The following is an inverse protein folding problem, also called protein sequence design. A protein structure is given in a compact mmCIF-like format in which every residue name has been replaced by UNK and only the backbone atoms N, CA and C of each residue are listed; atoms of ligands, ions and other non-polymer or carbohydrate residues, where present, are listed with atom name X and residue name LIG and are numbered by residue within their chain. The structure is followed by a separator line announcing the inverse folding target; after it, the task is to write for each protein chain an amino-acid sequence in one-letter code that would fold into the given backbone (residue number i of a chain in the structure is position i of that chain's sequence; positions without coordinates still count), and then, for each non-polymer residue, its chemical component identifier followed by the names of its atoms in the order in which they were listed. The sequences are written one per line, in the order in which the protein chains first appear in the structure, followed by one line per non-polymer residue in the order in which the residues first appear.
data_IF_402282865086
#
_entry.id   IF_402282865086
#
_cell.length_a   1.000
_cell.length_b   1.000
_cell.length_c   1.000
_cell.angle_alpha   90.00
_cell.angle_beta   90.00
_cell.angle_gamma   90.00
#
_symmetry.space_group_name_H-M   'P 1'
#
loop_
_entity.id
_entity.type
_entity.pdbx_description
1 polymer ?
#
# COMPACT_ATOMS: atom_id res chain seq x y z
N UNK A 1 7.46 6.01 -12.78
CA UNK A 1 7.47 5.50 -11.45
C UNK A 1 8.00 3.59 -11.81
N UNK A 2 7.31 3.01 -12.93
CA UNK A 2 7.42 1.63 -13.36
C UNK A 2 9.42 1.10 -13.33
N UNK A 3 9.69 2.48 -13.43
CA UNK A 3 11.80 2.32 -13.79
C UNK A 3 11.91 1.95 -12.39
N UNK A 4 11.34 2.61 -11.29
CA UNK A 4 11.89 1.90 -10.10
C UNK A 4 11.62 0.25 -9.57
N UNK A 5 10.78 -0.10 -9.97
CA UNK A 5 10.67 -1.67 -10.17
C UNK A 5 11.31 -2.49 -10.52
N UNK A 6 12.37 -2.07 -11.71
CA UNK A 6 13.11 -2.64 -12.18
C UNK A 6 14.62 -2.66 -11.74
N UNK A 7 14.70 -0.98 -10.89
CA UNK A 7 15.88 -0.87 -9.90
C UNK A 7 16.45 -1.23 -8.70
N UNK A 8 14.63 -1.95 -8.34
CA UNK A 8 14.42 -2.12 -7.43
C UNK A 8 15.08 -3.57 -6.11
N UNK A 9 16.26 -4.44 -7.19
CA UNK A 9 16.84 -5.53 -6.36
C UNK A 9 18.21 -5.11 -6.38
N UNK A 10 18.23 -3.98 -5.52
CA UNK A 10 19.28 -3.28 -4.66
C UNK A 10 19.11 -4.17 -3.30
N UNK A 11 19.24 -5.28 -3.36
CA UNK A 11 19.38 -6.28 -1.76
C UNK A 11 18.32 -5.93 -1.19
N UNK A 12 17.31 -5.71 -1.56
CA UNK A 12 15.94 -5.19 -0.53
C UNK A 12 15.71 -7.20 -0.15
N UNK A 13 16.12 -8.08 0.20
CA UNK A 13 15.71 -9.10 0.62
C UNK A 13 14.73 -9.96 -0.08
N UNK A 14 14.03 -9.87 -1.44
CA UNK A 14 13.59 -10.92 -1.87
C UNK A 14 14.25 -11.09 -3.47
N UNK A 15 15.03 -11.94 -3.35
CA UNK A 15 16.70 -12.05 -4.54
C UNK A 15 16.16 -11.74 -5.73
N UNK A 16 14.56 -12.36 -6.70
CA UNK A 16 14.38 -12.38 -7.77
C UNK A 16 12.70 -12.33 -7.84
N UNK A 17 11.89 -11.88 -7.16
CA UNK A 17 10.55 -11.67 -7.92
C UNK A 17 9.91 -11.29 -8.85
N UNK A 18 9.01 -12.24 -9.58
CA UNK A 18 8.79 -11.58 -10.74
C UNK A 18 7.59 -10.39 -10.19
N UNK A 19 7.66 -9.16 -10.75
CA UNK A 19 6.99 -7.91 -10.26
C UNK A 19 6.09 -8.24 -11.92
N UNK A 20 4.28 -8.18 -12.16
CA UNK A 20 3.51 -7.53 -12.74
C UNK A 20 2.99 -6.83 -11.93
N UNK A 21 3.05 -6.06 -12.82
CA UNK A 21 1.70 -4.20 -13.04
C UNK A 21 0.90 -4.65 -12.73
N UNK A 22 -0.13 -4.35 -11.75
CA UNK A 22 -1.58 -4.62 -11.28
C UNK A 22 -1.79 -3.28 -11.78
N UNK A 23 -1.68 -2.07 -11.57
CA UNK A 23 -2.37 -1.03 -11.83
C UNK A 23 -1.26 -0.10 -11.61
N UNK A 24 -1.57 1.48 -12.58
CA UNK A 24 -0.96 2.81 -12.19
C UNK A 24 -1.91 3.89 -12.75
N UNK A 25 -1.83 4.24 -11.22
CA UNK A 25 -2.79 5.16 -10.51
C UNK A 25 -2.29 6.65 -10.66
N UNK A 26 -2.65 7.76 -11.35
CA UNK A 26 -2.38 9.23 -10.93
C UNK A 26 -3.46 10.01 -10.48
N UNK A 27 -3.56 10.05 -9.20
CA UNK A 27 -4.52 10.82 -8.58
C UNK A 27 -4.17 12.00 -7.72
N UNK A 28 -4.76 13.49 -7.37
CA UNK A 28 -4.47 13.71 -5.93
C UNK A 28 -5.31 12.70 -4.80
N UNK A 29 -6.13 12.29 -4.80
CA UNK A 29 -6.85 11.42 -3.48
C UNK A 29 -6.20 10.23 -3.25
N UNK A 30 -4.81 10.22 -2.67
CA UNK A 30 -4.39 8.44 -2.45
C UNK A 30 -5.38 7.98 -1.90
N UNK A 31 -5.86 8.42 -0.73
CA UNK A 31 -6.59 7.75 -0.14
C UNK A 31 -7.80 6.71 -0.54
N UNK A 32 -7.95 6.94 -1.90
CA UNK A 32 -9.01 6.05 -2.68
C UNK A 32 -8.49 5.17 -3.25
N UNK A 33 -6.87 4.89 -3.22
CA UNK A 33 -6.26 3.81 -3.65
C UNK A 33 -6.03 2.44 -2.84
N UNK A 34 -6.29 2.86 -1.62
CA UNK A 34 -6.39 2.19 -0.23
C UNK A 34 -7.63 1.37 -0.38
N UNK A 35 -9.39 1.70 -1.51
CA UNK A 35 -10.41 1.02 -1.29
C UNK A 35 -10.11 0.34 -2.58
N UNK A 36 -9.58 0.76 -4.03
CA UNK A 36 -8.88 -0.36 -4.89
C UNK A 36 -7.91 -1.16 -4.48
N UNK A 37 -7.08 -1.39 -3.96
CA UNK A 37 -6.50 -2.53 -2.95
C UNK A 37 -7.23 -3.58 -2.68
N UNK A 38 -8.25 -3.00 -2.07
CA UNK A 38 -9.02 -3.82 -1.21
C UNK A 38 -10.25 -4.52 -2.19
N UNK A 39 -10.69 -3.84 -3.50
CA UNK A 39 -11.15 -4.48 -4.20
C UNK A 39 -10.20 -5.00 -5.40
N UNK A 40 -9.19 -4.82 -5.58
CA UNK A 40 -8.35 -6.02 -6.62
C UNK A 40 -8.06 -7.30 -5.56
N UNK A 41 -8.21 -7.58 -4.51
CA UNK A 41 -7.99 -8.58 -3.51
C UNK A 41 -9.49 -9.47 -3.40
N UNK A 42 -10.72 -8.63 -3.39
CA UNK A 42 -11.95 -9.17 -3.39
C UNK A 42 -12.19 -9.90 -4.88
N UNK A 43 -11.93 -9.34 -6.17
CA UNK A 43 -12.09 -9.61 -7.26
C UNK A 43 -10.84 -10.84 -7.58
N UNK A 44 -9.65 -10.17 -7.53
CA UNK A 44 -9.10 -11.62 -7.76
C UNK A 44 -8.52 -12.63 -6.03
N UNK A 45 -9.41 -13.31 -5.74
CA UNK A 45 -9.19 -14.22 -4.34
C UNK A 45 -7.80 -14.41 -4.28
N UNK A 46 -7.00 -15.47 -5.39
CA UNK A 46 -6.32 -16.08 -5.48
C UNK A 46 -4.67 -15.20 -5.01
N UNK A 47 -5.16 -13.91 -5.29
CA UNK A 47 -3.94 -12.88 -5.34
C UNK A 47 -3.13 -12.64 -3.92
N UNK A 48 -1.94 -13.43 -3.67
CA UNK A 48 -1.69 -13.50 -2.28
C UNK A 48 -0.51 -12.25 -1.84
N UNK A 49 -0.04 -11.26 -2.79
CA UNK A 49 0.01 -10.27 -2.46
C UNK A 49 0.39 -8.92 -3.35
N UNK A 50 0.87 -7.73 -2.56
CA UNK A 50 0.67 -6.65 -3.67
C UNK A 50 1.38 -5.42 -2.97
N UNK A 51 2.61 -5.47 -3.82
CA UNK A 51 3.63 -4.11 -3.54
C UNK A 51 2.95 -2.84 -3.69
N UNK A 52 2.74 -1.99 -3.24
CA UNK A 52 2.11 -0.86 -3.43
C UNK A 52 3.23 0.55 -3.23
N UNK A 53 3.30 0.85 -4.16
CA UNK A 53 4.28 1.88 -4.45
C UNK A 53 3.71 3.31 -4.25
N UNK A 54 3.93 4.19 -4.03
CA UNK A 54 3.39 5.86 -3.85
C UNK A 54 4.37 6.82 -3.85
N UNK A 55 4.70 7.78 -4.91
CA UNK A 55 5.20 8.63 -5.08
C UNK A 55 4.64 10.19 -5.23
N UNK A 56 5.40 11.08 -4.47
CA UNK A 56 4.34 12.54 -4.59
C UNK A 56 5.60 13.36 -4.20
N UNK A 57 6.10 14.58 -5.14
CA UNK A 57 6.92 15.45 -4.70
C UNK A 57 7.34 16.10 -5.86
N UNK A 58 8.39 17.52 -5.55
CA UNK A 58 8.05 18.22 -6.70
C UNK A 58 8.95 17.66 -7.95
N UNK A 59 10.01 17.01 -7.93
CA UNK A 59 10.19 15.85 -9.29
C UNK A 59 9.67 15.48 -9.77
N UNK A 60 8.84 14.50 -9.14
CA UNK A 60 7.49 13.29 -9.76
C UNK A 60 6.50 13.91 -10.52
N UNK A 61 5.96 15.44 -9.53
CA UNK A 61 4.79 16.29 -10.15
C UNK A 61 5.53 17.15 -11.28
N UNK A 62 6.71 17.41 -11.27
CA UNK A 62 7.28 17.88 -12.91
C UNK A 62 7.19 16.80 -13.73
N UNK A 63 7.70 15.69 -13.54
CA UNK A 63 8.26 14.63 -14.45
C UNK A 63 6.92 14.42 -15.21
N UNK A 64 5.95 14.15 -14.28
CA UNK A 64 4.61 13.77 -14.52
C UNK A 64 3.68 14.56 -15.66
N UNK A 65 4.35 16.34 -14.90
CA UNK A 65 3.80 16.96 -16.01
C UNK A 65 2.10 17.76 -15.46
N UNK A 66 2.50 17.38 -13.52
CA UNK A 66 0.81 17.28 -12.84
C UNK A 66 0.41 19.11 -12.87
N UNK A 67 -0.70 19.05 -13.33
CA UNK A 67 -1.18 20.68 -13.37
C UNK A 67 -1.10 21.20 -12.18
N UNK A 68 -0.90 22.42 -12.68
CA UNK A 68 -0.54 23.62 -11.50
C UNK A 68 0.67 23.05 -10.51
N UNK A 69 1.41 22.38 -10.56
CA UNK A 69 2.90 22.14 -9.93
C UNK A 69 3.51 23.38 -10.29
N UNK A 70 4.61 23.32 -9.62
CA UNK A 70 5.44 25.07 -9.85
C UNK A 70 6.41 24.30 -10.34
N UNK A 71 6.67 24.39 -11.44
CA UNK A 71 7.88 23.34 -11.91
C UNK A 71 9.32 24.51 -12.51
N UNK A 72 9.16 25.75 -12.26
CA UNK A 72 10.42 26.55 -11.88
C UNK A 72 11.24 26.03 -11.05
N UNK A 73 11.09 25.69 -9.68
CA UNK A 73 11.24 25.81 -9.01
C UNK A 73 12.42 24.27 -8.96
N UNK A 74 12.13 23.61 -9.80
CA UNK A 74 13.58 22.66 -10.13
C UNK A 74 14.73 23.28 -10.93
N UNK A 75 14.22 24.48 -11.44
CA UNK A 75 15.81 25.06 -12.03
C UNK A 75 16.13 26.21 -10.77
N UNK A 76 15.49 26.09 -9.68
CA UNK A 76 15.41 27.40 -9.43
C UNK A 76 17.33 26.97 -8.07
N UNK A 77 18.12 28.34 -8.42
CA UNK A 77 19.71 28.01 -7.58
C UNK A 77 19.12 28.41 -5.87
N UNK A 78 19.26 27.43 -5.13
CA UNK A 78 19.19 27.64 -3.64
C UNK A 78 18.80 26.65 -2.53
N UNK A 79 18.71 27.05 -1.51
CA UNK A 79 18.00 26.25 -0.98
C UNK A 79 16.86 26.77 -0.39
N UNK A 80 15.65 25.81 -0.72
CA UNK A 80 13.77 25.73 -0.20
C UNK A 80 13.59 24.78 0.51
N UNK A 81 12.52 25.24 1.01
CA UNK A 81 11.72 23.93 1.21
C UNK A 81 10.30 24.14 0.45
N UNK A 82 10.54 22.70 -0.26
CA UNK A 82 9.16 22.51 -0.92
C UNK A 82 8.16 22.31 -0.43
N UNK A 83 6.68 23.55 -0.92
CA UNK A 83 5.53 22.97 -0.40
C UNK A 83 5.37 21.97 -0.74
N UNK A 84 5.58 20.99 -1.47
CA UNK A 84 5.59 19.16 -1.69
C UNK A 84 6.72 18.68 -1.14
N UNK A 85 6.81 18.27 -0.14
CA UNK A 85 8.13 17.43 0.57
C UNK A 85 8.09 16.24 -0.76
N UNK A 86 9.43 15.66 -1.23
CA UNK A 86 9.20 14.75 -1.86
C UNK A 86 8.92 13.68 -0.44
N UNK A 87 8.38 12.32 -0.99
CA UNK A 87 7.58 11.30 -0.24
C UNK A 87 7.43 10.54 -1.20
N UNK A 88 7.81 8.63 -0.48
CA UNK A 88 8.16 8.06 -0.75
C UNK A 88 7.57 6.87 -0.09
N UNK A 89 6.63 5.77 -0.25
CA UNK A 89 6.27 5.00 0.53
C UNK A 89 6.40 3.49 -0.36
N UNK A 90 6.75 2.61 0.42
CA UNK A 90 6.90 1.17 -0.36
C UNK A 90 6.13 0.03 0.77
N UNK A 91 4.95 -0.45 0.05
CA UNK A 91 4.28 -1.26 1.23
C UNK A 91 4.41 -2.67 0.56
N UNK A 92 4.73 -3.91 1.50
CA UNK A 92 4.21 -5.15 0.70
C UNK A 92 2.83 -5.76 1.39
N UNK A 93 1.40 -5.90 1.26
CA UNK A 93 -0.02 -5.70 1.72
C UNK A 93 0.24 -7.40 1.42
N UNK A 94 0.12 -8.19 1.89
CA UNK A 94 0.27 -9.88 2.18
C UNK A 94 -1.16 -10.33 3.09
N UNK A 95 -1.70 -11.34 2.28
CA UNK A 95 -3.02 -12.39 2.59
C UNK A 95 -2.12 -13.62 2.61
N UNK A 96 -1.78 -13.80 4.32
CA UNK A 96 -0.71 -14.71 4.57
C UNK A 96 -1.86 -16.58 4.88
N UNK A 97 -2.97 -15.93 5.09
CA UNK A 97 -4.04 -17.31 4.53
C UNK A 97 -3.78 -17.51 3.34
N UNK A 98 -3.50 -17.32 2.19
CA UNK A 98 -3.59 -17.48 1.34
C UNK A 98 -1.77 -17.91 0.97
N UNK A 99 -1.10 -17.43 1.26
CA UNK A 99 0.51 -18.06 1.40
C UNK A 99 0.17 -19.48 2.00
N UNK A 100 -0.30 -19.54 3.04
CA UNK A 100 -0.45 -20.59 4.03
C UNK A 100 -1.28 -21.72 3.73
N UNK A 101 -2.03 -21.63 2.73
CA UNK A 101 -2.84 -22.90 1.69
C UNK A 101 -2.83 -22.72 0.70
N UNK A 102 -2.45 -21.62 0.28
CA UNK A 102 -1.98 -22.28 -1.28
C UNK A 102 -0.19 -22.40 -1.80
N UNK A 103 0.64 -21.86 -1.09
CA UNK A 103 1.61 -22.03 -1.32
C UNK A 103 2.55 -22.44 -0.30
N UNK A 104 2.55 -22.81 1.23
CA UNK A 104 3.45 -23.70 2.02
C UNK A 104 3.22 -24.83 1.82
N UNK A 105 2.28 -25.10 1.77
CA UNK A 105 2.36 -27.00 1.77
C UNK A 105 2.58 -27.54 0.68
N UNK A 106 3.13 -26.79 -1.00
CA UNK A 106 3.58 -26.99 -2.01
C UNK A 106 4.57 -26.39 -2.51
N UNK A 107 5.40 -26.26 -1.50
CA UNK A 107 7.19 -25.89 -2.03
C UNK A 107 7.80 -26.98 -2.48
N UNK A 108 8.80 -27.02 -3.06
CA UNK A 108 9.35 -27.32 -3.85
C UNK A 108 11.24 -27.06 -3.46
N UNK A 109 11.96 -27.89 -3.62
CA UNK A 109 13.40 -27.80 -3.55
C UNK A 109 13.91 -26.90 -4.48
N UNK A 110 14.51 -26.34 -5.09
CA UNK A 110 15.44 -25.72 -5.49
C UNK A 110 16.93 -24.98 -5.05
N UNK A 111 17.99 -24.89 -5.55
CA UNK A 111 19.08 -23.92 -4.77
C UNK A 111 18.42 -22.67 -5.05
N UNK A 112 19.69 -21.71 -4.11
CA UNK A 112 18.71 -20.23 -4.51
C UNK A 112 19.97 -19.57 -5.63
N UNK A 113 20.91 -19.96 -5.75
CA UNK A 113 21.63 -19.38 -6.24
C UNK A 113 21.80 -20.59 -7.57
N UNK A 114 20.90 -19.67 -8.83
CA UNK A 114 20.32 -20.32 -9.63
C UNK A 114 20.38 -19.47 -10.91
N UNK A 115 21.16 -20.09 -11.95
CA UNK A 115 21.02 -19.28 -13.52
C UNK A 115 20.13 -19.76 -14.12
N UNK A 116 19.60 -18.83 -15.38
CA UNK A 116 18.67 -19.03 -16.34
C UNK A 116 19.01 -20.34 -17.82
N UNK A 117 20.10 -20.91 -17.38
CA UNK A 117 20.05 -22.49 -17.89
C UNK A 117 19.80 -22.91 -16.93
N UNK A 118 19.52 -23.42 -15.60
CA UNK A 118 19.18 -24.57 -15.33
C UNK A 118 17.61 -24.70 -15.21
N UNK A 119 17.25 -24.56 -16.57
CA UNK A 119 15.75 -25.32 -17.01
C UNK A 119 15.29 -26.89 -16.11
N UNK A 120 16.07 -27.50 -15.27
CA UNK A 120 15.45 -28.85 -14.23
C UNK A 120 14.67 -28.21 -13.38
N UNK A 121 14.80 -26.95 -13.01
CA UNK A 121 13.99 -26.04 -12.06
C UNK A 121 12.97 -25.60 -12.77
N UNK A 122 11.31 -25.91 -11.78
CA UNK A 122 11.04 -25.38 -12.74
C UNK A 122 10.68 -23.54 -12.41
N UNK A 123 10.80 -23.04 -11.60
CA UNK A 123 11.41 -21.64 -11.76
C UNK A 123 11.78 -20.97 -12.30
N UNK A 124 12.94 -21.43 -12.74
CA UNK A 124 14.18 -20.74 -13.97
C UNK A 124 12.87 -20.84 -15.55
N UNK A 125 12.38 -22.20 -15.86
CA UNK A 125 11.55 -22.54 -16.84
C UNK A 125 10.43 -20.96 -16.72
N UNK A 126 9.51 -20.90 -15.77
CA UNK A 126 8.48 -19.91 -15.57
C UNK A 126 9.55 -18.15 -15.73
N UNK A 127 10.49 -18.41 -14.96
CA UNK A 127 11.42 -16.98 -15.21
C UNK A 127 11.51 -16.88 -16.82
N UNK A 128 12.12 -17.95 -17.52
CA UNK A 128 12.64 -17.67 -18.83
C UNK A 128 11.38 -17.09 -19.68
N UNK A 129 10.24 -18.14 -19.77
CA UNK A 129 9.07 -17.46 -19.96
C UNK A 129 8.36 -16.12 -20.11
N UNK A 130 8.74 -15.58 -18.98
CA UNK A 130 7.90 -14.50 -18.24
C UNK A 130 8.74 -12.93 -18.76
N UNK A 131 10.12 -13.12 -19.14
CA UNK A 131 11.07 -12.48 -19.91
C UNK A 131 11.09 -12.47 -21.28
N UNK A 132 10.56 -14.11 -21.70
CA UNK A 132 10.17 -13.57 -23.12
C UNK A 132 8.61 -13.10 -23.69
N UNK A 133 7.85 -12.93 -22.93
CA UNK A 133 6.74 -12.03 -23.21
C UNK A 133 7.08 -10.81 -22.74
N UNK A 134 7.50 -10.29 -21.63
CA UNK A 134 8.37 -9.13 -21.22
C UNK A 134 8.89 -8.43 -22.64
N UNK A 135 10.18 -9.47 -22.73
CA UNK A 135 10.33 -8.61 -24.37
C UNK A 135 9.71 -8.97 -25.54
N UNK A 136 8.23 -9.72 -25.69
CA UNK A 136 7.79 -9.38 -26.65
C UNK A 136 6.28 -8.64 -26.48
N UNK A 137 6.29 -8.29 -25.35
CA UNK A 137 4.72 -7.22 -24.93
C UNK A 137 5.29 -5.74 -25.87
N UNK A 138 3.95 -5.53 -26.56
CA UNK A 138 3.74 -4.32 -27.22
C UNK A 138 3.32 -3.65 -26.92
N UNK A 139 4.72 -2.83 -26.47
CA UNK A 139 4.46 -1.39 -25.65
C UNK A 139 3.43 -0.51 -26.22
N UNK A 140 2.09 -0.01 -25.29
CA UNK A 140 1.31 0.69 -25.93
C UNK A 140 1.87 2.07 -26.17
N UNK A 141 2.73 2.47 -25.27
CA UNK A 141 3.28 3.85 -25.16
C UNK A 141 4.56 3.80 -24.85
N UNK A 142 5.11 5.09 -25.05
CA UNK A 142 6.93 4.70 -24.82
C UNK A 142 7.32 4.59 -23.36
N UNK A 143 6.88 5.27 -22.30
CA UNK A 143 7.31 5.46 -20.97
C UNK A 143 6.20 4.26 -20.27
N UNK A 144 5.36 3.59 -20.99
CA UNK A 144 5.31 1.77 -20.52
C UNK A 144 6.06 0.86 -20.94
N UNK A 145 6.94 0.15 -20.06
CA UNK A 145 7.56 -0.84 -20.57
C UNK A 145 7.56 -2.33 -19.58
N UNK A 146 6.27 -2.50 -18.53
CA UNK A 146 6.11 -3.62 -18.09
C UNK A 146 4.24 -4.00 -18.41
N UNK A 147 4.56 -5.13 -18.43
CA UNK A 147 3.42 -6.26 -19.17
C UNK A 147 2.69 -5.96 -17.67
N UNK A 148 0.91 -5.53 -18.34
CA UNK A 148 0.30 -5.61 -17.21
C UNK A 148 -0.20 -7.19 -16.66
N UNK A 149 -0.87 -7.07 -15.72
CA UNK A 149 -1.18 -8.83 -15.00
C UNK A 149 -1.68 -9.51 -16.03
N UNK A 150 -3.20 -8.71 -16.55
CA UNK A 150 -3.68 -9.48 -17.20
C UNK A 150 -2.98 -9.82 -18.82
N UNK A 151 -2.55 -9.46 -19.29
CA UNK A 151 -1.31 -10.00 -20.30
C UNK A 151 -0.55 -10.76 -19.54
N UNK A 152 -0.12 -11.12 -19.39
CA UNK A 152 0.88 -11.86 -18.46
C UNK A 152 0.27 -13.23 -18.49
N UNK A 153 -1.31 -12.88 -17.46
CA UNK A 153 -2.17 -14.07 -17.30
C UNK A 153 -2.53 -14.78 -18.59
N UNK A 154 -2.88 -14.25 -19.26
CA UNK A 154 -3.49 -14.42 -20.82
C UNK A 154 -2.06 -15.46 -21.71
N UNK A 155 -0.94 -15.39 -20.82
CA UNK A 155 0.12 -16.38 -21.46
C UNK A 155 0.43 -17.83 -20.79
N UNK A 156 -0.34 -17.66 -19.56
CA UNK A 156 -0.21 -19.07 -18.91
C UNK A 156 -0.66 -19.95 -19.04
N UNK A 157 -2.11 -20.04 -20.09
CA UNK A 157 -2.30 -21.59 -20.55
C UNK A 157 -1.22 -22.12 -21.66
N UNK A 158 -1.00 -21.01 -22.52
CA UNK A 158 0.09 -21.84 -23.22
C UNK A 158 1.55 -22.77 -22.88
N UNK A 159 2.06 -21.30 -21.59
CA UNK A 159 2.91 -21.80 -20.38
C UNK A 159 2.48 -23.29 -20.25
N UNK A 160 1.56 -23.35 -19.13
CA UNK A 160 1.02 -24.99 -18.69
C UNK A 160 0.90 -25.99 -20.00
N UNK A 161 0.84 -25.60 -21.22
CA UNK A 161 0.72 -26.70 -22.05
C UNK A 161 2.32 -27.06 -22.91
N UNK A 162 2.82 -26.40 -23.02
CA UNK A 162 3.95 -26.44 -23.57
C UNK A 162 4.99 -27.17 -22.54
N UNK A 163 5.11 -26.27 -21.26
CA UNK A 163 6.27 -26.80 -20.66
C UNK A 163 5.98 -27.75 -19.54
N UNK A 164 6.73 -28.89 -19.36
CA UNK A 164 6.92 -29.92 -19.00
C UNK A 164 6.84 -29.32 -17.17
N UNK A 165 6.15 -29.11 -16.10
CA UNK A 165 6.46 -28.73 -15.12
C UNK A 165 6.38 -30.02 -13.91
N UNK A 166 7.01 -29.91 -12.77
CA UNK A 166 7.28 -31.03 -11.94
C UNK A 166 5.95 -30.35 -10.81
N UNK A 167 4.84 -30.80 -10.88
CA UNK A 167 3.66 -30.22 -9.86
C UNK A 167 3.55 -31.26 -9.14
N UNK A 168 3.91 -30.88 -7.31
CA UNK A 168 3.59 -31.55 -6.37
C UNK A 168 2.04 -31.75 -6.29
N UNK A 169 1.64 -33.46 -5.78
CA UNK A 169 0.16 -33.99 -5.77
C UNK A 169 -0.63 -32.54 -4.62
N UNK A 170 -1.44 -32.19 -5.11
CA UNK A 170 -2.70 -31.23 -4.35
C UNK A 170 -1.97 -29.75 -4.94
N UNK A 171 -1.29 -29.39 -5.71
CA UNK A 171 -1.02 -28.19 -5.87
C UNK A 171 -1.72 -27.66 -7.01
N UNK A 172 -2.67 -26.75 -7.31
CA UNK A 172 -3.50 -25.85 -8.20
C UNK A 172 -2.44 -24.98 -8.64
N UNK A 173 -2.09 -24.82 -9.66
CA UNK A 173 -1.97 -23.51 -10.72
C UNK A 173 -2.58 -22.51 -10.62
N UNK A 174 -2.64 -21.68 -10.35
CA UNK A 174 -3.35 -20.57 -10.72
C UNK A 174 -2.65 -18.89 -11.39
N UNK A 175 -3.28 -17.84 -11.97
CA UNK A 175 -2.78 -17.20 -12.58
C UNK A 175 -1.76 -16.16 -12.07
N UNK A 176 -1.94 -15.92 -9.96
CA UNK A 176 -1.21 -15.33 -9.47
C UNK A 176 0.18 -16.48 -8.81
N UNK A 177 -0.23 -17.43 -8.76
CA UNK A 177 1.00 -18.60 -8.18
C UNK A 177 0.84 -19.95 -9.59
N UNK A 178 1.82 -19.11 -10.78
CA UNK A 178 1.52 -19.98 -12.05
C UNK A 178 2.33 -21.51 -11.79
N UNK A 179 2.96 -21.77 -10.86
CA UNK A 179 3.78 -22.69 -10.12
C UNK A 179 4.24 -22.87 -8.80
N UNK A 180 4.51 -24.46 -7.76
CA UNK A 180 5.03 -23.75 -6.77
C UNK A 180 6.00 -23.11 -6.29
N UNK A 181 6.00 -22.06 -5.25
CA UNK A 181 7.17 -21.39 -4.94
C UNK A 181 8.48 -22.39 -4.20
N UNK A 182 9.56 -21.90 -4.62
CA UNK A 182 11.05 -22.88 -4.10
C UNK A 182 10.88 -23.04 -2.36
N UNK A 183 11.50 -23.68 -1.74
CA UNK A 183 11.66 -23.44 -0.07
C UNK A 183 12.54 -22.02 0.18
N UNK A 184 13.28 -21.81 -0.52
CA UNK A 184 14.05 -20.53 -0.31
C UNK A 184 13.20 -18.87 -0.61
N UNK A 185 12.22 -19.13 -1.60
CA UNK A 185 11.44 -18.33 -1.75
C UNK A 185 10.43 -17.36 -1.00
N UNK A 186 9.83 -19.02 -0.21
CA UNK A 186 9.01 -18.64 0.68
C UNK A 186 10.21 -18.95 2.36
N UNK A 187 10.99 -19.18 2.08
CA UNK A 187 12.28 -18.56 4.14
C UNK A 187 12.55 -16.89 3.80
N UNK A 188 12.25 -16.79 2.43
CA UNK A 188 12.73 -15.26 2.52
C UNK A 188 11.16 -14.10 2.91
N UNK A 189 9.96 -14.80 2.10
CA UNK A 189 8.97 -14.30 2.60
C UNK A 189 8.40 -14.22 3.77
N UNK A 190 8.91 -15.69 4.61
CA UNK A 190 8.93 -15.49 6.63
C UNK A 190 9.44 -14.62 7.30
N UNK A 191 10.71 -14.13 5.87
CA UNK A 191 11.55 -13.64 7.40
C UNK A 191 11.29 -11.63 6.85
N UNK A 192 9.97 -11.58 6.72
CA UNK A 192 9.71 -9.86 6.46
C UNK A 192 8.33 -10.13 7.75
N UNK A 193 8.51 -9.67 8.72
CA UNK A 193 7.89 -9.38 9.85
C UNK A 193 6.40 -9.18 9.37
N UNK A 194 5.15 -9.15 10.06
CA UNK A 194 4.23 -8.86 10.02
C UNK A 194 4.04 -7.55 11.13
N UNK A 195 4.14 -6.67 10.04
CA UNK A 195 4.47 -4.69 10.95
C UNK A 195 3.22 -4.15 11.30
N UNK A 196 1.74 -4.91 10.35
CA UNK A 196 0.72 -4.22 10.92
C UNK A 196 -0.79 -5.18 10.13
N UNK A 197 -2.16 -5.12 10.70
CA UNK A 197 -2.88 -5.45 10.21
C UNK A 197 -3.72 -3.84 9.51
N UNK A 198 -4.11 -3.97 8.21
CA UNK A 198 -4.44 -2.82 7.30
C UNK A 198 -6.37 -3.21 7.65
N UNK A 199 -6.99 -2.78 7.94
CA UNK A 199 -8.56 -2.89 8.33
C UNK A 199 -9.12 -2.01 7.06
N UNK A 200 -10.22 -2.68 6.52
CA UNK A 200 -10.76 -2.02 5.16
C UNK A 200 -11.46 -0.69 5.21
N UNK A 201 -10.97 0.24 4.19
CA UNK A 201 -11.42 1.83 4.46
C UNK A 201 -12.64 2.18 4.67
N UNK A 202 -12.97 2.71 5.84
CA UNK A 202 -14.49 3.56 5.64
C UNK A 202 -14.54 4.82 4.56
N UNK A 203 -15.44 4.95 3.59
CA UNK A 203 -15.41 6.15 2.70
C UNK A 203 -16.56 6.88 2.99
N UNK A 204 -16.60 8.26 3.17
CA UNK A 204 -18.12 9.17 3.32
C UNK A 204 -17.76 9.64 2.93
N UNK A 205 -18.95 10.33 1.85
CA UNK A 205 -19.35 11.28 1.25
C UNK A 205 -19.81 12.77 1.93
N UNK A 206 -19.19 13.55 1.64
CA UNK A 206 -19.71 15.03 2.34
C UNK A 206 -19.76 15.68 1.20
N UNK A 207 -20.65 15.48 -0.08
CA UNK A 207 -21.35 16.49 -0.93
C UNK A 207 -22.88 15.37 -0.69
N UNK A 208 -23.52 16.39 -1.78
CA UNK A 208 -25.01 15.92 -1.93
C UNK A 208 -24.89 15.66 -3.37
N UNK A 209 -26.12 14.51 -4.07
CA UNK A 209 -25.91 14.12 -5.36
C UNK A 209 -25.96 15.08 -6.20
N UNK A 210 -25.66 16.10 -6.48
CA UNK A 210 -25.11 16.94 -7.22
C UNK A 210 -23.89 18.22 -7.45
N UNK A 211 -22.57 16.82 -6.49
CA UNK A 211 -21.73 17.42 -6.38
C UNK A 211 -21.23 18.43 -5.28
N UNK A 212 -22.67 18.72 -4.88
CA UNK A 212 -21.91 20.68 -3.45
C UNK A 212 -21.76 19.83 -2.09
N UNK A 213 -20.40 20.17 -1.33
CA UNK A 213 -20.36 20.39 -0.07
C UNK A 213 -21.82 19.99 0.31
N UNK A 214 -22.33 19.50 1.56
CA UNK A 214 -23.27 19.60 2.42
C UNK A 214 -23.23 20.24 3.31
N UNK A 215 -23.77 20.78 4.09
CA UNK A 215 -24.17 21.96 5.45
C UNK A 215 -22.92 21.02 6.54
N UNK A 216 -22.78 22.02 7.23
CA UNK A 216 -21.69 21.94 8.25
C UNK A 216 -22.31 21.23 9.19
N UNK A 217 -23.34 21.14 9.80
CA UNK A 217 -23.99 19.76 10.57
C UNK A 217 -23.79 18.71 10.24
N UNK A 218 -24.19 18.78 8.75
CA UNK A 218 -24.64 17.28 8.19
C UNK A 218 -23.02 16.39 7.88
N UNK A 219 -22.67 17.48 7.58
CA UNK A 219 -21.09 16.72 7.79
C UNK A 219 -20.33 16.36 8.64
N UNK A 220 -20.39 17.04 9.81
CA UNK A 220 -20.12 16.40 11.25
C UNK A 220 -20.91 15.14 11.26
N UNK A 221 -22.10 15.27 11.19
CA UNK A 221 -22.58 13.90 11.10
C UNK A 221 -22.55 12.74 10.72
N UNK A 222 -22.21 13.15 9.51
CA UNK A 222 -21.14 11.85 8.40
C UNK A 222 -20.10 11.75 8.66
N UNK A 223 -19.38 12.03 9.35
CA UNK A 223 -17.84 12.42 10.40
C UNK A 223 -18.30 11.18 11.70
N UNK A 224 -18.84 11.57 12.10
CA UNK A 224 -19.49 10.72 13.18
C UNK A 224 -19.83 9.58 12.83
N UNK A 225 -21.01 8.75 11.56
CA UNK A 225 -21.63 7.95 11.44
C UNK A 225 -20.28 7.49 11.08
N UNK A 226 -19.19 7.94 9.91
CA UNK A 226 -18.01 7.18 9.51
C UNK A 226 -17.11 6.65 10.47
N UNK A 227 -16.88 7.46 11.37
CA UNK A 227 -15.95 7.18 12.81
C UNK A 227 -16.35 5.49 13.37
N UNK A 228 -17.94 5.50 13.55
CA UNK A 228 -18.58 4.15 14.35
C UNK A 228 -17.98 3.11 13.21
N UNK A 229 -18.70 3.41 11.96
CA UNK A 229 -18.24 2.04 10.67
C UNK A 229 -17.06 2.11 10.67
N UNK A 230 -16.22 3.15 11.09
CA UNK A 230 -14.54 2.62 11.39
C UNK A 230 -14.17 1.91 11.89
N UNK A 231 -14.73 2.24 13.36
CA UNK A 231 -14.71 1.47 14.58
C UNK A 231 -15.59 -0.03 14.85
N UNK A 232 -16.69 -0.36 13.64
CA UNK A 232 -16.91 -1.77 13.17
C UNK A 232 -16.11 -2.51 12.67
N UNK A 233 -15.02 -1.99 11.88
CA UNK A 233 -13.86 -2.80 12.00
C UNK A 233 -12.87 -3.75 11.96
N UNK A 234 -12.61 -2.95 13.12
CA UNK A 234 -12.32 -3.51 14.25
C UNK A 234 -12.72 -5.08 14.86
N UNK A 235 -11.75 -5.86 15.77
CA UNK A 235 -12.19 -7.17 16.14
C UNK A 235 -13.28 -6.25 17.33
N UNK A 236 -14.27 -7.37 18.17
CA UNK A 236 -14.90 -6.40 19.20
C UNK A 236 -14.02 -6.51 20.34
N UNK A 237 -14.19 -4.89 21.08
CA UNK A 237 -13.39 -4.16 22.31
C UNK A 237 -12.13 -3.87 21.70
N UNK A 238 -11.72 -3.44 20.81
CA UNK A 238 -10.65 -2.98 19.99
C UNK A 238 -10.63 -2.10 19.29
N UNK A 239 -10.19 -0.67 20.33
CA UNK A 239 -10.29 0.71 19.84
C UNK A 239 -9.18 0.91 19.68
N UNK A 240 -8.85 2.19 18.95
CA UNK A 240 -8.21 3.03 18.19
C UNK A 240 -7.53 3.68 19.44
N UNK A 241 -6.33 4.12 19.98
CA UNK A 241 -5.69 4.45 21.14
C UNK A 241 -4.68 5.76 20.47
N UNK A 242 -4.62 6.02 19.13
CA UNK A 242 -4.31 7.19 18.83
C UNK A 242 -4.69 7.97 16.65
N UNK A 243 -5.08 8.70 16.60
CA UNK A 243 -5.10 9.38 15.49
C UNK A 243 -4.13 10.07 14.75
N UNK A 244 -3.91 9.37 13.60
CA UNK A 244 -3.35 10.80 12.28
C UNK A 244 -3.98 11.25 11.29
N UNK A 245 -4.42 12.36 11.35
CA UNK A 245 -5.26 12.86 10.69
C UNK A 245 -4.93 14.26 9.40
N UNK A 246 -5.02 13.67 8.12
CA UNK A 246 -4.75 15.27 7.39
C UNK A 246 -5.56 15.71 6.59
N UNK A 247 -5.98 17.57 7.32
CA UNK A 247 -7.11 18.05 6.74
C UNK A 247 -6.13 19.08 5.55
N UNK A 248 -4.90 18.98 4.93
CA UNK A 248 -4.13 19.80 4.00
C UNK A 248 -4.21 21.13 4.62
N UNK A 249 -4.16 21.93 4.03
CA UNK A 249 -4.29 23.36 4.61
C UNK A 249 -5.58 23.94 4.75
N UNK A 250 -6.45 23.15 4.79
CA UNK A 250 -7.85 23.51 5.25
C UNK A 250 -8.11 23.60 6.57
N UNK A 251 -8.21 24.82 7.23
CA UNK A 251 -8.51 24.94 8.83
C UNK A 251 -9.70 24.95 8.87
N UNK A 252 -10.94 24.77 7.97
CA UNK A 252 -12.15 24.49 7.58
C UNK A 252 -12.52 22.97 8.37
N UNK A 253 -11.72 22.24 7.60
CA UNK A 253 -11.76 20.68 7.39
C UNK A 253 -11.25 20.26 9.24
N UNK A 254 -10.49 21.04 9.53
CA UNK A 254 -9.69 20.77 11.18
C UNK A 254 -10.66 20.93 11.90
N UNK A 255 -11.59 22.61 11.93
CA UNK A 255 -12.63 22.01 12.40
C UNK A 255 -13.92 21.59 12.49
N UNK A 256 -14.33 20.72 11.70
CA UNK A 256 -14.87 19.89 11.49
C UNK A 256 -14.42 18.37 12.43
N UNK A 257 -13.41 18.06 12.22
CA UNK A 257 -12.86 16.84 12.28
C UNK A 257 -13.23 17.07 13.97
N UNK A 258 -12.75 18.40 14.68
CA UNK A 258 -12.60 18.50 16.29
C UNK A 258 -14.23 18.23 16.50
N UNK A 259 -14.92 19.18 15.74
CA UNK A 259 -16.54 19.07 16.17
C UNK A 259 -16.96 17.13 16.15
N UNK A 260 -17.01 17.02 15.22
CA UNK A 260 -17.07 15.44 15.04
C UNK A 260 -16.70 14.29 15.94
N UNK A 261 -15.26 14.38 16.72
CA UNK A 261 -14.73 13.78 17.21
C UNK A 261 -14.79 14.44 18.65
N UNK A 262 -15.10 15.58 19.33
CA UNK A 262 -15.03 16.21 20.46
C UNK A 262 -15.58 15.27 21.94
N UNK A 263 -16.61 14.55 21.30
CA UNK A 263 -17.16 13.39 22.82
C UNK A 263 -16.82 12.15 22.02
N UNK A 264 -15.42 11.24 21.73
CA UNK A 264 -15.17 10.48 21.16
C UNK A 264 -15.13 9.47 22.61
N UNK A 265 -15.52 8.51 22.87
CA UNK A 265 -15.43 7.53 23.88
C UNK A 265 -14.38 6.76 23.91
N UNK A 266 -13.06 6.97 22.88
CA UNK A 266 -12.05 6.73 23.22
C UNK A 266 -10.78 7.49 23.72
N UNK A 267 -11.56 8.89 24.41
CA UNK A 267 -11.06 10.04 25.00
C UNK A 267 -9.37 10.41 24.32
N UNK A 268 -9.40 10.46 23.08
CA UNK A 268 -8.22 10.53 22.38
C UNK A 268 -8.75 12.21 22.25
N UNK A 269 -7.50 12.89 22.70
CA UNK A 269 -7.79 14.57 22.17
C UNK A 269 -6.81 14.63 21.23
N UNK A 270 -7.92 15.76 20.38
CA UNK A 270 -6.60 15.91 18.39
C UNK A 270 -6.37 16.55 19.01
N UNK A 271 -5.81 17.72 19.80
CA UNK A 271 -4.89 18.94 20.49
C UNK A 271 -3.68 18.15 21.09
N UNK A 272 -3.83 17.17 21.73
CA UNK A 272 -2.96 15.82 22.50
C UNK A 272 -1.97 15.58 21.55
N UNK A 273 -0.69 16.39 20.90
CA UNK A 273 0.46 15.20 20.35
C UNK A 273 0.75 13.88 20.69
N UNK A 274 0.16 13.38 21.75
CA UNK A 274 0.57 12.20 22.28
C UNK A 274 -0.58 11.30 21.91
N UNK A 275 -1.78 12.12 21.41
CA UNK A 275 -3.06 11.08 21.24
C UNK A 275 -3.32 11.23 19.46
N UNK A 276 -2.82 12.49 19.09
CA UNK A 276 -3.39 12.83 17.42
C UNK A 276 -1.87 13.61 16.84
N UNK A 277 -1.79 13.33 15.59
CA UNK A 277 -1.12 13.67 14.65
C UNK A 277 -1.40 14.29 13.02
N UNK A 278 -1.39 15.49 13.36
CA UNK A 278 -1.99 16.53 12.14
C UNK A 278 -0.18 16.54 11.24
N UNK A 279 -0.73 15.45 10.62
CA UNK A 279 -0.06 15.01 9.31
C UNK A 279 0.78 16.45 8.49
N UNK A 280 -0.11 17.35 8.19
CA UNK A 280 0.32 18.84 7.48
C UNK A 280 1.22 19.25 8.43
N UNK A 281 0.89 19.35 9.30
CA UNK A 281 1.88 20.62 10.48
C UNK A 281 3.30 19.61 10.80
N UNK A 282 2.85 18.12 10.94
CA UNK A 282 4.23 17.48 11.63
C UNK A 282 4.95 17.25 10.67
N UNK A 283 4.73 16.78 9.51
CA UNK A 283 5.66 16.76 8.12
C UNK A 283 6.11 17.81 8.20
N UNK A 284 5.33 19.00 8.01
CA UNK A 284 6.09 20.85 7.47
C UNK A 284 5.99 20.34 5.66
N UNK A 285 4.72 19.76 5.56
CA UNK A 285 4.57 20.31 3.74
C UNK A 285 3.44 19.23 3.47
N UNK A 286 3.10 19.43 2.35
CA UNK A 286 2.12 18.58 1.60
C UNK A 286 2.38 17.59 0.99
N UNK A 287 2.38 16.34 1.73
CA UNK A 287 3.13 15.07 1.01
C UNK A 287 2.09 14.67 -0.39
N UNK A 288 0.56 15.62 -0.63
CA UNK A 288 -0.28 15.28 -1.87
C UNK A 288 -0.84 13.62 -1.55
N UNK A 289 -0.77 13.70 -2.67
CA UNK A 289 -1.23 11.73 -2.85
C UNK A 289 -0.76 10.63 -1.52
N UNK A 290 0.15 10.95 -1.26
CA UNK A 290 1.40 10.05 -0.20
C UNK A 290 0.78 10.10 0.69
N UNK A 291 -0.05 11.22 1.36
CA UNK A 291 -0.51 11.19 2.36
C UNK A 291 -1.04 9.64 3.36
N UNK A 292 -2.02 9.22 3.04
CA UNK A 292 -2.50 8.67 3.46
C UNK A 292 -1.61 6.90 3.83
N UNK A 293 -0.89 7.25 2.83
CA UNK A 293 0.47 6.44 3.28
C UNK A 293 1.56 6.52 4.05
N UNK A 294 1.47 8.21 3.75
CA UNK A 294 2.77 8.46 5.07
C UNK A 294 2.01 7.97 6.41
N UNK A 295 0.58 8.37 6.38
CA UNK A 295 0.13 8.29 7.89
C UNK A 295 0.23 6.69 8.41
N UNK A 296 -0.02 6.17 7.18
CA UNK A 296 -0.13 4.22 7.50
C UNK A 296 1.37 4.16 7.88
N UNK A 297 2.42 4.76 7.31
CA UNK A 297 3.77 4.09 7.79
C UNK A 297 4.00 4.59 9.07
N UNK A 298 3.83 5.88 9.70
CA UNK A 298 3.95 6.51 10.90
C UNK A 298 3.29 5.48 11.92
N UNK A 299 2.11 5.38 11.52
CA UNK A 299 1.16 4.72 12.57
C UNK A 299 1.57 3.41 12.31
N UNK A 300 2.29 2.59 11.36
CA UNK A 300 3.11 1.10 11.70
C UNK A 300 3.91 1.64 12.78
N UNK A 301 4.57 1.99 12.31
CA UNK A 301 6.05 2.20 13.29
C UNK A 301 5.47 2.70 14.45
N UNK A 302 4.50 3.85 14.88
CA UNK A 302 4.17 3.55 16.60
C UNK A 302 3.47 2.69 17.04
N UNK A 303 2.64 1.89 16.32
CA UNK A 303 1.56 1.09 16.70
C UNK A 303 2.45 -0.37 16.66
N UNK A 304 3.57 -0.86 16.14
CA UNK A 304 4.49 -1.62 16.46
C UNK A 304 5.62 -1.45 17.75
N UNK A 305 5.65 -0.23 17.86
CA UNK A 305 6.23 0.26 19.34
C UNK A 305 5.50 0.04 20.07
N UNK A 306 4.36 0.45 20.82
CA UNK A 306 3.50 0.75 21.64
C UNK A 306 2.24 -0.53 21.99
N UNK A 307 1.72 -1.29 20.84
CA UNK A 307 0.79 -2.00 21.00
C UNK A 307 -0.61 -1.09 20.45
N UNK A 308 -0.77 -0.09 20.09
CA UNK A 308 -1.74 0.75 19.93
C UNK A 308 -2.33 0.56 18.60
N UNK A 309 -3.81 0.40 18.43
CA UNK A 309 -4.25 0.32 16.91
C UNK A 309 -4.53 2.27 16.94
N UNK A 310 -4.33 2.05 15.65
CA UNK A 310 -4.36 3.74 15.01
C UNK A 310 -5.41 3.95 13.86
N UNK A 311 -6.07 4.96 13.88
CA UNK A 311 -7.08 5.40 13.15
C UNK A 311 -6.13 6.61 12.37
N UNK A 312 -6.14 6.62 10.64
CA UNK A 312 -5.88 7.32 9.60
C UNK A 312 -7.30 8.17 9.22
N UNK A 313 -7.13 8.85 9.09
CA UNK A 313 -8.23 10.26 9.06
C UNK A 313 -7.77 10.82 7.82
N UNK A 314 -8.05 10.48 6.66
CA UNK A 314 -7.56 12.01 5.54
C UNK A 314 -9.48 12.36 5.28
N UNK A 315 -8.89 13.80 5.43
CA UNK A 315 -9.80 15.01 5.14
C UNK A 315 -9.47 16.20 4.59
N UNK A 316 -8.64 15.87 3.07
CA UNK A 316 -8.48 16.80 2.37
C UNK A 316 -9.19 17.27 1.78
N UNK A 317 -9.77 16.32 0.49
CA UNK A 317 -10.75 16.52 -0.21
C UNK A 317 -12.31 17.06 0.59
N UNK A 318 -12.48 18.45 0.29
CA UNK A 318 -13.71 18.85 1.07
C UNK A 318 -14.77 18.03 0.41
N UNK A 319 -15.05 17.35 -0.52
CA UNK A 319 -16.20 16.67 -0.83
C UNK A 319 -16.32 15.10 -0.05
N UNK A 320 -15.39 14.30 0.22
CA UNK A 320 -15.25 13.38 0.69
C UNK A 320 -14.14 13.46 1.94
N UNK A 321 -14.74 12.04 2.78
CA UNK A 321 -13.50 11.54 3.74
C UNK A 321 -12.71 10.33 3.52
N UNK A 322 -11.54 9.88 4.38
CA UNK A 322 -11.65 8.43 4.77
C UNK A 322 -11.13 8.13 5.94
N UNK A 323 -11.31 7.28 6.57
CA UNK A 323 -11.20 6.73 8.02
C UNK A 323 -10.76 5.09 7.64
N UNK A 324 -9.30 4.98 7.78
CA UNK A 324 -8.75 3.86 7.85
C UNK A 324 -7.84 2.86 9.36
N UNK A 325 -8.39 1.79 9.82
CA UNK A 325 -7.88 1.39 11.14
C UNK A 325 -6.44 0.59 10.45
N UNK A 326 -5.58 0.32 11.34
CA UNK A 326 -4.30 0.39 11.62
C UNK A 326 -3.91 -0.77 12.83
N UNK A 327 -3.68 -2.31 12.86
CA UNK A 327 -3.42 -2.73 14.60
C UNK A 327 -2.01 -3.19 14.22
N UNK A 328 -1.62 -3.39 15.10
CA UNK A 328 -0.35 -3.86 15.21
C UNK A 328 -0.51 -5.42 15.84
N UNK A 329 0.43 -6.46 15.11
CA UNK A 329 0.69 -7.55 15.32
C UNK A 329 0.33 -7.83 17.57
N UNK A 330 -0.22 -8.65 17.93
CA UNK A 330 0.22 -9.21 19.29
C UNK A 330 1.32 -9.10 19.73
N UNK A 331 1.66 -8.46 21.15
CA UNK A 331 3.05 -8.22 22.11
C UNK A 331 3.80 -9.68 21.55
N UNK A 332 3.66 -10.58 21.69
CA UNK A 332 4.22 -12.09 21.33
C UNK A 332 5.07 -11.87 20.12
N UNK A 333 3.96 -11.56 18.92
CA UNK A 333 4.97 -11.64 17.69
C UNK A 333 5.54 -10.67 17.20
N UNK A 334 5.81 -9.49 18.28
CA UNK A 334 6.60 -8.16 17.69
C UNK A 334 7.48 -8.39 18.82
N UNK A 335 7.47 -8.40 19.88
CA UNK A 335 8.76 -9.08 20.96
C UNK A 335 9.45 -10.33 20.31
N UNK A 336 9.21 -11.14 19.73
CA UNK A 336 9.79 -12.40 18.34
C UNK A 336 10.49 -12.01 17.72
N UNK A 337 10.23 -10.51 16.79
CA UNK A 337 10.82 -9.84 15.28
C UNK A 337 11.10 -8.75 15.68
N UNK A 338 11.25 -7.88 16.72
CA UNK A 338 12.07 -6.68 17.45
C UNK A 338 12.27 -5.55 16.06
N UNK A 339 11.83 -4.64 15.87
CA UNK A 339 11.67 -4.05 14.69
C UNK A 339 12.73 -2.31 15.44
N UNK A 340 13.62 -1.55 14.48
CA UNK A 340 14.32 -0.68 15.00
C UNK A 340 13.69 0.62 14.04
N UNK A 341 12.59 1.53 14.05
CA UNK A 341 12.50 2.73 13.75
C UNK A 341 13.05 3.25 14.24
N UNK A 342 14.06 4.00 13.60
CA UNK A 342 14.77 5.64 13.38
C UNK A 342 13.81 6.60 13.33
N UNK A 343 13.84 7.56 14.24
CA UNK A 343 13.37 8.80 13.75
C UNK A 343 14.58 9.81 13.80
N UNK A 344 15.33 9.78 13.47
CA UNK A 344 16.89 10.42 12.98
C UNK A 344 16.79 11.15 11.89
N UNK A 345 16.12 12.25 11.89
CA UNK A 345 16.02 12.56 10.75
C UNK A 345 17.36 14.20 10.92
#
# INVERSE_FOLDING_TARGET
MATHIGDADNGAGITNPLYIRLDEIHTEHGDGVVGKLFEYFDTHPDLPAAVVLIEDGLQTRSYLRTPDADRDLLHSNGYFVPEQPDSFVALMVTRKDRIDRMVRPYVVNAPEAIDNTKTQYDVIKLWNYFWSQQRAYPKPQSDVSEMPWDYWQSKLPEFWKTTPLKIPHGFKPNPWVPIPWTTWQLTEYDNWPVLAYLHRPVRIALSNNHGEPLKKGERIEKLREGWQQALGTLAPNDQPGRIFHDTGMSTNNLALLIQALHDNPQHIDLDDPKDAFDMQRRIGGDTGTSSTWVQMTLALMMGYSDGKTNALINLRDPLHASIVMVSPPDRASREAHPQTFSWDF
#
